data_IF_620326350128
#
_entry.id   IF_620326350128
#
_cell.length_a   1.000
_cell.length_b   1.000
_cell.length_c   1.000
_cell.angle_alpha   90.00
_cell.angle_beta   90.00
_cell.angle_gamma   90.00
#
_symmetry.space_group_name_H-M   'P 1'
#
loop_
_entity.id
_entity.type
_entity.pdbx_description
1 polymer ?
#
# COMPACT_ATOMS: atom_id res chain seq x y z
N UNK A 1 -21.25 -12.84 -9.93
CA UNK A 1 -21.18 -11.71 -8.44
C UNK A 1 -20.08 -12.01 -7.83
N UNK A 2 -19.51 -12.80 -6.77
CA UNK A 2 -18.59 -12.90 -5.95
C UNK A 2 -17.22 -11.78 -6.73
N UNK A 3 -17.07 -12.26 -8.37
CA UNK A 3 -15.69 -12.19 -9.11
C UNK A 3 -15.80 -10.37 -9.17
N UNK A 4 -17.15 -10.03 -9.19
CA UNK A 4 -17.32 -8.85 -9.52
C UNK A 4 -17.40 -8.01 -8.42
N UNK A 5 -17.51 -8.66 -6.86
CA UNK A 5 -17.18 -7.56 -6.23
C UNK A 5 -16.05 -7.64 -5.72
N UNK A 6 -14.68 -8.92 -5.92
CA UNK A 6 -13.83 -8.81 -5.64
C UNK A 6 -13.17 -7.66 -6.41
N UNK A 7 -13.25 -7.46 -7.52
CA UNK A 7 -13.01 -6.92 -8.47
C UNK A 7 -13.21 -5.14 -8.09
N UNK A 8 -14.32 -4.62 -7.93
CA UNK A 8 -15.05 -3.31 -7.33
C UNK A 8 -13.88 -3.14 -5.95
N UNK A 9 -13.96 -4.39 -4.98
CA UNK A 9 -13.36 -4.10 -3.51
C UNK A 9 -11.57 -3.62 -3.89
N UNK A 10 -10.93 -4.33 -5.21
CA UNK A 10 -9.59 -4.08 -5.64
C UNK A 10 -9.50 -2.72 -5.93
N UNK A 11 -10.15 -1.91 -7.00
CA UNK A 11 -10.12 -0.74 -7.71
C UNK A 11 -10.26 0.03 -6.05
N UNK A 12 -11.26 0.07 -5.12
CA UNK A 12 -11.28 1.05 -4.30
C UNK A 12 -9.98 0.57 -3.34
N UNK A 13 -9.68 -0.40 -3.31
CA UNK A 13 -8.70 -0.33 -2.38
C UNK A 13 -7.30 0.14 -3.20
N UNK A 14 -7.28 0.10 -4.41
CA UNK A 14 -6.11 0.60 -5.08
C UNK A 14 -6.24 1.76 -5.23
N UNK A 15 -7.66 2.60 -5.30
CA UNK A 15 -7.88 3.99 -4.91
C UNK A 15 -7.47 4.46 -3.52
N UNK A 16 -7.90 3.95 -2.65
CA UNK A 16 -7.17 4.65 -1.17
C UNK A 16 -5.81 4.03 -1.09
N UNK A 17 -5.15 3.15 -1.53
CA UNK A 17 -3.70 3.39 -1.97
C UNK A 17 -2.89 4.21 -2.46
N UNK A 18 -3.60 4.77 -3.36
CA UNK A 18 -3.25 5.82 -4.18
C UNK A 18 -3.09 7.03 -3.51
N UNK A 19 -4.12 7.46 -2.87
CA UNK A 19 -4.82 8.58 -2.35
C UNK A 19 -3.30 8.82 -1.16
N UNK A 20 -2.54 7.17 -0.23
CA UNK A 20 -1.58 7.51 0.73
C UNK A 20 -0.86 7.79 0.24
N UNK A 21 -0.39 7.49 -1.44
CA UNK A 21 1.04 7.27 -1.95
C UNK A 21 0.70 8.96 -2.55
N UNK A 22 -0.18 9.69 -2.76
CA UNK A 22 -0.18 11.07 -3.81
C UNK A 22 -0.04 12.09 -2.27
N UNK A 23 -0.72 12.02 -1.17
CA UNK A 23 -0.68 12.27 -0.48
C UNK A 23 0.02 12.43 1.01
N UNK A 24 -0.02 11.29 1.30
CA UNK A 24 0.67 10.85 2.79
C UNK A 24 2.24 10.57 2.62
N UNK A 25 2.54 9.86 1.71
CA UNK A 25 4.09 9.88 1.06
C UNK A 25 4.83 10.93 0.69
N UNK A 26 4.03 11.51 -0.28
CA UNK A 26 4.55 12.45 -1.05
C UNK A 26 4.63 13.55 0.33
N UNK A 27 4.01 13.91 1.20
CA UNK A 27 4.01 14.96 2.09
C UNK A 27 5.63 14.94 2.98
N UNK A 28 5.99 13.36 3.28
CA UNK A 28 7.66 13.38 3.63
C UNK A 28 8.42 13.65 2.56
N UNK A 29 7.88 13.62 1.38
CA UNK A 29 9.41 14.16 0.28
C UNK A 29 9.14 15.95 0.19
N UNK A 30 8.34 16.99 0.87
CA UNK A 30 8.26 18.12 0.53
C UNK A 30 9.35 18.87 1.25
N UNK A 31 10.35 19.91 0.73
CA UNK A 31 11.38 20.56 0.79
C UNK A 31 11.16 20.96 2.63
N UNK A 32 10.09 21.32 2.54
CA UNK A 32 9.85 22.11 4.52
C UNK A 32 9.62 20.97 5.39
N UNK A 33 9.69 19.79 4.75
CA UNK A 33 10.08 18.48 6.16
C UNK A 33 10.83 18.89 7.64
N UNK A 34 10.64 18.80 8.04
CA UNK A 34 11.65 19.19 9.53
C UNK A 34 12.53 18.31 9.42
N UNK A 35 13.70 17.97 9.64
CA UNK A 35 14.41 17.02 9.33
C UNK A 35 14.84 15.96 9.91
N UNK A 36 13.99 16.35 11.10
CA UNK A 36 14.21 14.99 11.90
C UNK A 36 12.70 13.88 11.55
N UNK A 37 11.55 14.42 11.05
CA UNK A 37 11.15 13.51 9.90
C UNK A 37 11.63 13.26 9.23
N UNK A 38 12.31 13.67 8.59
CA UNK A 38 12.59 13.91 7.06
C UNK A 38 13.55 12.10 7.12
N UNK A 39 14.50 12.43 8.28
CA UNK A 39 15.14 11.31 8.78
C UNK A 39 14.39 9.99 8.52
N UNK A 40 13.46 10.02 9.23
CA UNK A 40 12.70 8.76 9.95
C UNK A 40 12.05 8.27 8.38
N UNK A 41 11.64 8.75 7.41
CA UNK A 41 10.82 8.89 5.90
C UNK A 41 10.77 7.65 5.59
N UNK A 42 11.57 7.15 5.37
CA UNK A 42 11.36 5.04 5.30
C UNK A 42 10.50 4.96 5.52
N UNK A 43 10.78 4.96 6.99
CA UNK A 43 10.17 4.14 8.30
C UNK A 43 8.44 4.57 8.45
N UNK A 44 8.45 6.03 8.25
CA UNK A 44 7.24 6.73 8.26
C UNK A 44 6.07 6.08 6.68
N UNK A 45 6.94 6.29 5.68
CA UNK A 45 6.74 6.03 4.18
C UNK A 45 5.65 4.26 4.61
N UNK A 46 6.39 3.46 5.48
CA UNK A 46 6.48 2.39 5.59
C UNK A 46 6.77 1.73 3.72
N UNK A 47 6.09 0.22 3.00
CA UNK A 47 5.96 0.29 1.91
C UNK A 47 4.57 0.24 0.92
N UNK A 48 4.19 1.39 1.56
CA UNK A 48 2.58 2.13 1.08
C UNK A 48 2.67 2.12 -0.83
N UNK A 49 4.40 2.56 -1.36
CA UNK A 49 4.13 2.82 -2.62
C UNK A 49 4.66 1.25 -3.71
N UNK A 50 5.01 0.04 -2.61
CA UNK A 50 5.32 -0.56 -3.21
C UNK A 50 3.57 -2.15 -2.98
N UNK A 51 3.01 -1.34 -2.52
CA UNK A 51 1.78 -1.79 -2.52
C UNK A 51 0.73 -1.23 -3.14
N UNK A 52 0.83 -0.18 -3.12
CA UNK A 52 0.13 0.49 -4.21
C UNK A 52 0.75 -0.30 -5.64
N UNK A 53 1.73 -0.05 -6.11
CA UNK A 53 2.42 -0.67 -7.15
C UNK A 53 1.74 -2.13 -7.51
N UNK A 54 1.95 -2.75 -6.84
CA UNK A 54 1.76 -4.50 -6.54
C UNK A 54 0.47 -4.38 -6.89
N UNK A 55 -0.67 -3.70 -6.40
CA UNK A 55 -2.28 -3.43 -6.48
C UNK A 55 -2.57 -3.18 -7.41
N UNK A 56 -2.07 -1.84 -8.27
CA UNK A 56 -2.38 -1.12 -9.03
C UNK A 56 -2.23 -1.76 -10.44
N UNK A 57 -0.86 -2.44 -10.62
CA UNK A 57 -0.35 -2.30 -11.62
C UNK A 57 -0.03 -4.20 -12.22
N UNK A 58 0.06 -4.96 -11.36
CA UNK A 58 -0.07 -6.38 -11.29
C UNK A 58 -1.36 -7.19 -10.63
N UNK A 59 -1.49 -6.82 -9.30
CA UNK A 59 -3.30 -7.97 -9.26
C UNK A 59 -4.15 -7.24 -10.05
N UNK A 60 -4.65 -6.13 -10.09
CA UNK A 60 -5.59 -5.52 -10.33
C UNK A 60 -5.67 -5.72 -12.10
N UNK A 61 -4.59 -5.64 -12.65
CA UNK A 61 -4.59 -5.98 -14.63
C UNK A 61 -5.11 -7.20 -14.69
N UNK A 62 -3.96 -8.09 -13.55
CA UNK A 62 -4.39 -10.02 -13.47
C UNK A 62 -5.83 -9.98 -13.30
N UNK A 63 -6.94 -9.41 -12.44
CA UNK A 63 -8.18 -9.74 -12.45
C UNK A 63 -8.76 -9.56 -13.71
N UNK A 64 -8.53 -8.11 -14.07
CA UNK A 64 -9.08 -7.80 -14.89
C UNK A 64 -8.86 -8.93 -16.50
N UNK A 65 -7.36 -9.21 -16.60
CA UNK A 65 -7.59 -9.97 -17.72
C UNK A 65 -8.32 -11.50 -17.82
N UNK A 66 -8.65 -11.62 -16.24
CA UNK A 66 -9.17 -12.83 -15.92
C UNK A 66 -10.94 -12.92 -15.77
N UNK A 67 -11.07 -11.74 -15.97
CA UNK A 67 -12.75 -11.42 -15.85
C UNK A 67 -13.71 -12.33 -16.39
N UNK A 68 -13.94 -13.24 -17.21
CA UNK A 68 -14.94 -14.28 -17.40
C UNK A 68 -14.02 -15.47 -17.70
N UNK A 69 -13.30 -16.29 -17.10
CA UNK A 69 -12.87 -17.38 -16.33
C UNK A 69 -12.67 -17.48 -14.84
N UNK A 70 -13.30 -17.71 -14.08
CA UNK A 70 -13.19 -18.01 -12.78
C UNK A 70 -12.03 -18.90 -12.78
N UNK A 71 -12.14 -20.13 -13.01
CA UNK A 71 -11.22 -20.69 -12.97
C UNK A 71 -9.28 -19.96 -13.22
N UNK A 72 -9.75 -19.25 -13.53
CA UNK A 72 -8.19 -18.58 -13.77
C UNK A 72 -7.83 -17.59 -12.83
N UNK A 73 -8.79 -16.84 -12.26
CA UNK A 73 -8.79 -16.22 -11.33
C UNK A 73 -7.83 -16.53 -9.65
N UNK A 74 -8.26 -18.04 -9.55
CA UNK A 74 -7.62 -18.66 -8.57
C UNK A 74 -6.35 -18.85 -8.99
N UNK A 75 -6.18 -19.69 -10.43
CA UNK A 75 -4.63 -19.48 -10.50
C UNK A 75 -3.83 -18.12 -10.90
N UNK A 76 -4.12 -17.24 -11.03
CA UNK A 76 -3.74 -15.94 -10.79
C UNK A 76 -2.87 -15.18 -9.07
N UNK A 77 -3.92 -15.42 -8.01
CA UNK A 77 -3.85 -15.04 -6.67
C UNK A 77 -2.38 -16.28 -6.77
N UNK A 78 -1.82 -17.92 -6.93
CA UNK A 78 -0.98 -18.63 -7.19
C UNK A 78 -0.04 -18.37 -7.61
N UNK A 79 -0.07 -17.84 -9.21
CA UNK A 79 0.96 -16.87 -9.64
C UNK A 79 1.53 -15.72 -8.62
N UNK A 80 0.82 -15.34 -8.01
CA UNK A 80 1.44 -13.90 -7.30
C UNK A 80 1.86 -14.43 -5.80
N UNK A 81 1.65 -15.72 -5.56
CA UNK A 81 2.18 -15.63 -3.84
C UNK A 81 3.14 -15.14 -3.71
N UNK A 82 4.24 -14.83 -4.15
CA UNK A 82 5.83 -13.88 -3.69
C UNK A 82 4.93 -12.66 -3.74
N UNK A 83 4.21 -11.99 -4.55
CA UNK A 83 3.91 -10.42 -4.40
C UNK A 83 3.27 -10.09 -3.26
N UNK A 84 2.87 -11.00 -2.39
CA UNK A 84 1.78 -10.41 -1.26
C UNK A 84 2.77 -10.45 0.08
N UNK A 85 4.39 -10.85 0.05
CA UNK A 85 5.11 -10.65 0.90
C UNK A 85 5.34 -9.15 1.02
N UNK A 86 4.75 -8.31 0.01
CA UNK A 86 4.99 -6.75 0.56
C UNK A 86 3.70 -6.66 1.61
N UNK A 87 2.96 -7.53 1.64
CA UNK A 87 1.65 -7.48 2.85
C UNK A 87 2.27 -8.08 4.30
N UNK A 88 3.38 -8.87 3.61
CA UNK A 88 4.02 -8.99 5.27
C UNK A 88 5.24 -8.12 5.48
N UNK A 89 5.78 -7.80 5.09
CA UNK A 89 6.78 -6.28 4.87
C UNK A 89 5.99 -5.50 6.12
N UNK A 90 4.72 -4.83 5.02
CA UNK A 90 4.07 -3.75 5.44
C UNK A 90 3.67 -3.97 7.28
N UNK A 91 2.50 -5.12 7.22
CA UNK A 91 2.81 -5.43 8.93
C UNK A 91 3.94 -6.03 9.32
N UNK A 92 5.03 -6.43 9.21
CA UNK A 92 5.72 -6.19 10.51
C UNK A 92 6.50 -4.84 10.54
N UNK A 93 6.47 -4.27 10.22
CA UNK A 93 6.91 -3.04 10.34
C UNK A 93 6.14 -2.06 10.87
N UNK A 94 4.79 -2.28 10.40
CA UNK A 94 3.77 -1.23 11.12
C UNK A 94 3.64 -0.95 12.76
N UNK A 95 3.84 -1.84 13.30
CA UNK A 95 3.80 -1.91 15.09
C UNK A 95 5.05 -0.63 15.04
N UNK A 96 6.26 -0.66 14.69
CA UNK A 96 7.06 -0.04 15.08
C UNK A 96 7.21 1.83 14.36
N UNK A 97 6.69 1.95 13.37
CA UNK A 97 5.92 2.54 12.65
C UNK A 97 5.19 3.57 13.96
N UNK A 98 4.15 2.88 14.35
CA UNK A 98 3.00 3.45 15.10
C UNK A 98 3.54 4.04 16.38
N UNK A 99 4.60 3.35 16.89
CA UNK A 99 5.22 3.43 18.17
C UNK A 99 6.22 4.97 18.09
N UNK A 100 6.48 5.41 16.77
CA UNK A 100 7.13 5.96 16.43
C UNK A 100 5.85 7.44 16.27
N UNK A 101 5.27 7.31 15.65
CA UNK A 101 4.13 8.04 15.76
C UNK A 101 3.34 9.22 16.99
N UNK A 102 3.55 8.19 17.69
CA UNK A 102 3.24 8.54 19.13
C UNK A 102 4.14 9.38 19.66
N UNK A 103 5.25 9.58 19.03
CA UNK A 103 6.41 10.53 20.05
C UNK A 103 6.75 11.66 19.24
N UNK A 104 7.26 13.04 20.16
CA UNK A 104 7.26 14.02 19.71
C UNK A 104 8.93 14.12 18.92
N UNK A 105 8.99 14.73 17.53
CA UNK A 105 8.24 15.67 17.03
C UNK A 105 6.89 14.89 16.13
N UNK A 106 7.18 13.70 16.00
CA UNK A 106 6.64 13.06 14.79
C UNK A 106 4.52 13.67 15.12
N UNK A 107 4.45 13.60 16.35
CA UNK A 107 2.78 12.92 16.56
C UNK A 107 2.42 14.87 16.24
N UNK A 108 3.03 16.09 16.59
CA UNK A 108 2.71 16.95 15.85
C UNK A 108 2.70 17.30 14.55
N UNK A 109 3.77 16.72 14.21
CA UNK A 109 3.75 16.77 12.75
C UNK A 109 2.51 16.54 11.61
N UNK A 110 1.72 15.14 12.38
CA UNK A 110 0.20 14.16 11.69
C UNK A 110 -0.83 14.33 12.37
N UNK A 111 -0.78 16.25 13.27
CA UNK A 111 -2.00 16.31 13.57
C UNK A 111 -2.41 17.57 13.09
#
# INVERSE_FOLDING_TARGET
>A
QVYHDLLRSEEEFVAELRTCVDHYVRLLDDINVPPQIAAQREKLALNIAELYNFHANVMLKGLNYYSDDPGKVGQTFVRLERDFDHHVQFFKDLPSTLELLEQQPFKDFFQ
#
